data_IF_978910242474
#
_entry.id   IF_978910242474
#
_cell.length_a   1.000
_cell.length_b   1.000
_cell.length_c   1.000
_cell.angle_alpha   90.00
_cell.angle_beta   90.00
_cell.angle_gamma   90.00
#
_symmetry.space_group_name_H-M   'P 1'
#
loop_
_entity.id
_entity.type
_entity.pdbx_description
1 polymer ?
#
# COMPACT_ATOMS: atom_id res chain seq x y z
N UNK A 1 -8.67 -8.25 -19.98
CA UNK A 1 -6.82 -8.98 -19.31
C UNK A 1 -6.55 -8.78 -18.22
N UNK A 2 -6.02 -9.50 -17.43
CA UNK A 2 -5.43 -9.36 -15.78
C UNK A 2 -4.34 -8.10 -15.77
N UNK A 3 -4.36 -6.58 -15.24
CA UNK A 3 -3.34 -6.30 -15.35
C UNK A 3 -2.11 -6.51 -13.89
N UNK A 4 -1.41 -6.42 -14.43
CA UNK A 4 0.12 -6.78 -13.47
C UNK A 4 0.61 -5.53 -12.98
N UNK A 5 0.77 -5.24 -11.58
CA UNK A 5 1.63 -4.29 -10.99
C UNK A 5 2.41 -5.21 -10.23
N UNK A 6 3.33 -4.26 -9.47
CA UNK A 6 4.64 -4.91 -8.57
C UNK A 6 4.29 -3.61 -7.54
N UNK A 7 3.88 -4.13 -6.49
CA UNK A 7 3.16 -3.38 -5.41
C UNK A 7 4.73 -3.27 -4.30
N UNK A 8 5.21 -1.94 -4.25
CA UNK A 8 6.69 -2.16 -2.89
C UNK A 8 6.05 -0.96 -2.09
N UNK A 9 6.28 -2.22 -0.21
CA UNK A 9 5.99 -1.39 0.59
C UNK A 9 7.11 -1.03 1.48
N UNK A 10 7.43 0.18 2.10
CA UNK A 10 8.84 0.24 3.04
C UNK A 10 8.28 1.26 4.15
N UNK A 11 8.64 1.08 4.83
CA UNK A 11 9.18 1.40 6.25
C UNK A 11 10.12 2.37 6.49
N UNK A 12 10.39 3.51 6.62
CA UNK A 12 11.44 4.52 6.49
C UNK A 12 11.25 5.09 7.91
N UNK A 13 11.10 4.86 9.09
CA UNK A 13 10.64 4.57 10.54
C UNK A 13 11.97 4.56 11.48
N UNK A 14 12.79 3.64 10.59
CA UNK A 14 13.76 2.58 11.14
C UNK A 14 13.15 2.55 12.45
N UNK A 15 11.89 2.28 12.53
CA UNK A 15 11.27 0.75 13.81
C UNK A 15 10.72 -0.29 13.24
N UNK A 16 10.51 -1.23 13.93
CA UNK A 16 9.68 -2.61 13.48
C UNK A 16 8.23 -2.14 13.31
N UNK A 17 7.28 -2.38 12.20
CA UNK A 17 5.88 -1.75 12.49
C UNK A 17 5.31 -3.24 11.85
N UNK A 18 3.74 -3.56 12.26
CA UNK A 18 2.88 -3.83 11.56
C UNK A 18 1.82 -3.75 10.74
N UNK A 19 2.36 -4.40 9.42
CA UNK A 19 1.79 -3.28 8.52
C UNK A 19 0.23 -4.41 7.98
N UNK A 20 -0.81 -4.03 7.79
CA UNK A 20 -1.63 -4.61 7.56
C UNK A 20 -2.10 -3.75 6.00
N UNK A 21 -2.73 -5.03 4.61
CA UNK A 21 -2.24 -4.51 3.24
C UNK A 21 -3.49 -5.63 2.83
N UNK A 22 -4.59 -4.88 2.59
CA UNK A 22 -6.21 -5.57 2.38
C UNK A 22 -6.72 -4.56 1.18
N UNK A 23 -7.26 -6.02 0.10
CA UNK A 23 -7.65 -5.58 -0.62
C UNK A 23 -8.79 -7.03 -1.11
N UNK A 24 -10.12 -6.95 -1.09
CA UNK A 24 -11.13 -7.84 -1.57
C UNK A 24 -10.54 -8.62 -2.79
N UNK A 25 -10.40 -9.70 -3.10
CA UNK A 25 -10.26 -10.81 -4.17
C UNK A 25 -8.83 -10.18 -4.42
N UNK A 26 -8.25 -9.64 -4.07
CA UNK A 26 -6.52 -9.17 -4.94
C UNK A 26 -5.60 -9.33 -3.51
N UNK A 27 -5.32 -9.16 -3.03
CA UNK A 27 -4.44 -9.11 -1.28
C UNK A 27 -5.03 -9.02 -0.23
N UNK A 28 -4.94 -10.19 0.78
CA UNK A 28 -4.77 -9.92 2.04
C UNK A 28 -3.54 -10.49 3.00
N UNK A 29 -2.98 -9.56 3.38
CA UNK A 29 -1.42 -9.82 4.10
C UNK A 29 -1.13 -9.19 5.43
N UNK A 30 -0.86 -9.64 6.07
CA UNK A 30 -0.27 -8.96 7.59
C UNK A 30 1.22 -9.33 7.69
N UNK A 31 1.90 -8.28 7.75
CA UNK A 31 3.33 -8.69 8.30
C UNK A 31 4.11 -7.33 8.77
N UNK A 32 5.68 -7.95 9.46
CA UNK A 32 5.83 -7.13 10.38
C UNK A 32 6.81 -6.09 9.19
N UNK A 33 6.92 -5.10 8.83
CA UNK A 33 8.61 -4.09 8.30
C UNK A 33 8.78 -3.41 9.35
N UNK A 34 10.61 -3.78 9.10
CA UNK A 34 11.50 -3.14 10.05
C UNK A 34 12.16 -2.65 8.57
N UNK A 35 13.64 -2.56 8.60
CA UNK A 35 14.15 -1.29 7.67
C UNK A 35 14.23 -2.30 5.77
N UNK A 36 13.80 -3.79 5.84
CA UNK A 36 13.36 -4.51 4.65
C UNK A 36 12.33 -4.16 4.20
N UNK A 37 12.53 -3.85 2.57
CA UNK A 37 11.50 -3.38 1.53
C UNK A 37 10.83 -5.09 1.60
N UNK A 38 9.35 -4.91 1.36
CA UNK A 38 8.74 -5.59 1.02
C UNK A 38 7.74 -5.57 -0.23
N UNK A 39 6.97 -6.77 -1.20
CA UNK A 39 7.68 -7.06 -2.70
C UNK A 39 6.15 -7.45 -2.86
N UNK A 40 5.51 -7.61 -3.91
CA UNK A 40 3.79 -8.39 -3.89
C UNK A 40 3.49 -8.02 -5.25
N UNK A 41 3.36 -9.13 -6.37
CA UNK A 41 2.78 -9.27 -7.02
C UNK A 41 0.92 -8.62 -7.10
N UNK A 42 0.67 -7.42 -7.73
CA UNK A 42 -0.98 -7.44 -8.13
C UNK A 42 -1.33 -7.89 -9.31
N UNK A 43 -2.52 -8.65 -9.47
CA UNK A 43 -3.23 -9.18 -10.36
C UNK A 43 -4.51 -8.12 -10.65
N UNK A 44 -4.70 -7.28 -11.80
CA UNK A 44 -5.67 -6.24 -11.03
C UNK A 44 -6.92 -6.46 -12.17
N UNK A 45 -8.48 -6.81 -12.15
CA UNK A 45 -9.17 -7.86 -13.18
C UNK A 45 -10.11 -6.69 -13.68
N UNK A 46 -10.24 -5.41 -12.82
CA UNK A 46 -11.29 -4.91 -12.46
C UNK A 46 -10.75 -4.16 -11.67
N UNK A 47 -12.06 -2.41 -11.10
CA UNK A 47 -11.94 -1.72 -10.03
C UNK A 47 -11.66 -2.04 -8.60
N UNK A 48 -10.50 -1.58 -8.24
CA UNK A 48 -10.07 -2.10 -6.92
C UNK A 48 -9.57 -0.94 -6.05
N UNK A 49 -9.73 -1.45 -4.46
CA UNK A 49 -9.38 -0.24 -3.60
C UNK A 49 -8.85 -1.12 -2.50
N UNK A 50 -6.89 -0.78 -2.52
CA UNK A 50 -6.13 -1.12 -1.48
C UNK A 50 -6.11 -0.39 -0.49
N UNK A 51 -6.46 -0.71 0.65
CA UNK A 51 -6.24 -0.52 2.14
C UNK A 51 -4.85 -0.88 2.65
N UNK A 52 -4.19 0.56 3.00
CA UNK A 52 -3.09 -0.03 3.48
C UNK A 52 -2.99 0.49 4.89
N UNK A 53 -2.55 0.04 6.25
CA UNK A 53 -2.50 -0.34 7.79
C UNK A 53 -1.35 -0.36 8.20
N UNK A 54 -0.75 0.51 9.15
CA UNK A 54 -0.10 0.72 10.27
C UNK A 54 -0.36 0.20 11.32
N UNK A 55 0.13 -0.84 12.23
CA UNK A 55 -0.06 -0.78 13.63
C UNK A 55 -1.73 -0.76 13.79
N UNK A 56 -2.51 -1.92 13.01
CA UNK A 56 -3.90 -1.75 13.26
C UNK A 56 -4.73 -1.04 12.60
N UNK A 57 -4.12 0.26 12.34
CA UNK A 57 -4.81 1.58 11.75
C UNK A 57 -4.55 1.74 10.52
N UNK A 58 -6.06 1.70 9.30
CA UNK A 58 -5.68 1.96 8.07
C UNK A 58 -5.45 3.46 7.70
N UNK A 59 -4.57 4.32 7.04
CA UNK A 59 -3.84 5.38 6.63
C UNK A 59 -3.52 6.10 5.31
N UNK A 60 -3.97 5.07 4.41
CA UNK A 60 -3.51 5.03 3.32
C UNK A 60 -4.84 4.07 2.29
N UNK A 61 -5.48 4.81 1.25
CA UNK A 61 -6.13 4.04 0.63
C UNK A 61 -6.15 4.33 -0.69
N UNK A 62 -6.09 3.28 -1.66
CA UNK A 62 -5.21 3.47 -3.17
C UNK A 62 -6.26 3.07 -3.80
N UNK A 63 -7.30 3.85 -4.75
CA UNK A 63 -8.24 3.30 -5.72
C UNK A 63 -7.97 3.28 -7.17
N UNK A 64 -7.55 2.26 -7.88
CA UNK A 64 -7.41 1.46 -8.96
C UNK A 64 -8.41 1.41 -10.40
N UNK A 65 -8.62 2.53 -10.82
CA UNK A 65 -9.76 2.49 -12.29
C UNK A 65 -9.48 1.48 -13.33
N UNK A 66 -9.84 0.55 -13.46
CA UNK A 66 -9.32 -0.73 -14.49
C UNK A 66 -9.85 0.28 -15.95
N UNK A 67 -10.68 1.20 -15.89
CA UNK A 67 -11.38 1.91 -17.16
C UNK A 67 -10.61 3.03 -17.63
N UNK A 68 -9.78 3.76 -16.82
CA UNK A 68 -8.98 4.56 -17.19
C UNK A 68 -7.18 4.14 -16.93
N UNK A 69 -7.28 3.45 -16.61
CA UNK A 69 -6.08 2.70 -16.00
C UNK A 69 -4.64 3.60 -15.14
N UNK A 70 -5.94 4.49 -13.84
CA UNK A 70 -5.12 5.13 -13.33
C UNK A 70 -5.85 5.14 -11.87
N UNK A 71 -4.74 5.64 -11.04
CA UNK A 71 -4.59 5.27 -9.37
C UNK A 71 -5.27 6.16 -9.04
N UNK A 72 -5.85 6.56 -7.88
CA UNK A 72 -6.10 7.39 -7.17
C UNK A 72 -5.58 7.11 -5.66
N UNK A 73 -5.13 8.41 -4.85
CA UNK A 73 -5.49 7.47 -3.16
C UNK A 73 -5.21 8.93 -2.39
N UNK A 74 -5.80 8.29 -1.33
CA UNK A 74 -6.18 8.98 -0.31
C UNK A 74 -5.43 8.90 0.83
N UNK A 75 -4.91 9.78 1.34
CA UNK A 75 -3.42 9.32 2.57
C UNK A 75 -5.00 9.79 4.15
N UNK A 76 -5.29 9.72 5.23
CA UNK A 76 -5.94 10.03 6.76
C UNK A 76 -4.71 10.27 7.49
N UNK A 77 -5.23 10.85 8.55
CA UNK A 77 -3.72 11.66 9.15
C UNK A 77 -3.78 10.47 10.18
N UNK A 78 -2.04 10.27 10.45
CA UNK A 78 -1.35 11.24 10.13
C UNK A 78 -0.99 10.82 8.86
N UNK A 79 -0.31 11.62 7.64
CA UNK A 79 0.03 11.73 6.57
C UNK A 79 1.60 11.81 6.40
N UNK A 80 1.82 11.04 7.09
CA UNK A 80 3.16 10.08 6.99
C UNK A 80 3.70 8.96 5.80
N UNK A 81 1.84 8.54 5.52
CA UNK A 81 1.94 6.98 4.88
C UNK A 81 1.99 8.29 2.92
N UNK A 82 3.18 7.92 2.52
CA UNK A 82 2.96 8.11 0.85
C UNK A 82 2.55 7.16 0.16
N UNK A 83 2.04 7.09 -1.07
CA UNK A 83 1.84 6.55 -2.49
C UNK A 83 1.87 7.18 -3.55
N UNK A 84 2.72 6.70 -4.14
CA UNK A 84 3.49 6.78 -5.67
C UNK A 84 3.15 5.72 -6.76
N UNK A 85 2.83 6.15 -8.08
CA UNK A 85 2.91 5.03 -9.22
C UNK A 85 3.49 5.43 -10.13
N UNK A 86 3.94 4.12 -10.68
CA UNK A 86 5.20 4.05 -11.74
C UNK A 86 4.50 3.18 -12.97
N UNK A 87 5.20 3.21 -14.00
CA UNK A 87 4.73 2.06 -14.97
C UNK A 87 4.52 0.75 -14.54
N UNK A 88 3.38 -0.18 -14.39
CA UNK A 88 3.23 -1.44 -13.73
C UNK A 88 4.17 -1.41 -12.55
N UNK A 89 3.95 -0.24 -11.79
CA UNK A 89 4.69 -0.40 -10.46
C UNK A 89 4.11 0.57 -9.21
N UNK A 90 3.65 0.08 -7.98
CA UNK A 90 3.01 0.71 -6.87
C UNK A 90 4.44 1.03 -5.92
N UNK A 91 4.50 2.59 -5.27
CA UNK A 91 5.23 2.22 -3.82
C UNK A 91 4.64 2.82 -2.84
N UNK A 92 4.53 2.19 -1.98
CA UNK A 92 4.22 3.09 -0.75
C UNK A 92 4.85 2.98 0.70
N UNK A 93 5.51 4.08 1.10
CA UNK A 93 6.56 4.14 2.32
C UNK A 93 5.54 4.75 3.48
N UNK A 94 5.69 4.75 4.62
CA UNK A 94 5.84 4.99 5.81
C UNK A 94 6.94 5.85 6.62
N UNK A 95 6.92 6.77 6.83
CA UNK A 95 7.70 7.37 8.04
C UNK A 95 7.26 7.51 9.88
N UNK A 96 5.54 7.07 9.84
CA UNK A 96 5.12 7.32 10.51
C UNK A 96 5.90 6.39 12.07
N UNK A 97 5.65 7.04 13.00
CA UNK A 97 6.38 6.66 14.42
C UNK A 97 5.60 6.55 15.33
N UNK A 98 5.03 5.67 15.94
CA UNK A 98 3.74 6.01 16.89
C UNK A 98 4.73 6.79 17.97
N UNK A 99 4.06 7.67 18.47
CA UNK A 99 4.66 8.52 19.88
C UNK A 99 4.71 7.00 21.11
N UNK A 100 6.01 7.40 21.23
CA UNK A 100 6.52 6.43 22.49
C UNK A 100 5.65 6.73 23.79
#
# INVERSE_FOLDING_TARGET
>A
MARKYTLFVYNTSGKQQDWTIFSEDVINEEFKIGDVRKTFTLMLSGDVMIQFGVDYTVYLKATYSYKTDSWTSKTDTPMDISFTTGPSAITVSSDFKPDD
#
